data_IF_520251934437
#
_entry.id   IF_520251934437
#
_cell.length_a   1.000
_cell.length_b   1.000
_cell.length_c   1.000
_cell.angle_alpha   90.00
_cell.angle_beta   90.00
_cell.angle_gamma   90.00
#
_symmetry.space_group_name_H-M   'P 1'
#
loop_
_entity.id
_entity.type
_entity.pdbx_description
1 polymer ?
#
# COMPACT_ATOMS: atom_id res chain seq x y z
N UNK A 1 -54.07 -9.78 52.52
CA UNK A 1 -53.82 -11.03 51.01
C UNK A 1 -53.87 -10.43 50.13
N UNK A 2 -53.15 -10.02 49.18
CA UNK A 2 -52.72 -9.65 47.70
C UNK A 2 -52.08 -8.45 47.71
N UNK A 3 -50.71 -9.54 47.05
CA UNK A 3 -49.89 -8.15 46.69
C UNK A 3 -48.81 -8.81 45.47
N UNK A 4 -49.08 -8.93 44.13
CA UNK A 4 -48.29 -9.25 43.02
C UNK A 4 -47.49 -9.38 42.78
N UNK A 5 -46.89 -10.75 42.62
CA UNK A 5 -45.39 -10.88 42.13
C UNK A 5 -45.91 -10.33 40.68
N UNK A 6 -45.11 -9.28 40.52
CA UNK A 6 -44.75 -8.37 39.28
C UNK A 6 -42.87 -8.86 38.71
N UNK A 7 -43.09 -10.04 38.34
CA UNK A 7 -41.94 -10.56 37.22
C UNK A 7 -41.31 -9.99 36.19
N UNK A 8 -40.70 -8.72 36.60
CA UNK A 8 -40.41 -7.89 35.67
C UNK A 8 -38.72 -8.89 34.54
N UNK A 9 -39.33 -8.43 33.74
CA UNK A 9 -38.65 -9.87 32.23
C UNK A 9 -37.97 -9.16 32.27
N UNK A 10 -36.59 -9.66 32.47
CA UNK A 10 -35.16 -9.60 31.47
C UNK A 10 -35.81 -8.86 30.25
N UNK A 11 -34.52 -7.52 29.59
CA UNK A 11 -34.29 -7.84 28.72
C UNK A 11 -33.27 -6.43 28.35
N UNK A 12 -32.58 -7.98 28.25
CA UNK A 12 -30.88 -7.41 28.20
C UNK A 12 -30.82 -7.15 26.71
N UNK A 13 -30.46 -6.16 25.76
CA UNK A 13 -30.49 -5.82 24.85
C UNK A 13 -28.77 -5.87 24.38
N UNK A 14 -28.69 -7.63 24.05
CA UNK A 14 -27.53 -7.88 23.29
C UNK A 14 -27.68 -6.98 22.52
N UNK A 15 -26.68 -6.00 22.17
CA UNK A 15 -26.23 -5.25 20.74
C UNK A 15 -25.37 -6.29 20.31
N UNK A 16 -25.59 -7.02 19.42
CA UNK A 16 -24.66 -7.84 18.23
C UNK A 16 -24.37 -6.44 17.61
N UNK A 17 -23.17 -6.03 17.56
CA UNK A 17 -22.38 -5.67 16.66
C UNK A 17 -22.07 -6.62 16.16
N UNK A 18 -22.67 -6.37 14.87
CA UNK A 18 -22.29 -7.30 13.88
C UNK A 18 -20.94 -7.25 12.90
N UNK A 19 -19.60 -7.70 13.78
CA UNK A 19 -18.57 -7.01 13.51
C UNK A 19 -18.26 -7.86 12.05
N UNK A 20 -18.65 -7.59 11.12
CA UNK A 20 -18.50 -8.02 9.64
C UNK A 20 -17.25 -7.57 9.87
N UNK A 21 -16.65 -8.72 8.94
CA UNK A 21 -15.11 -9.00 8.98
C UNK A 21 -14.72 -7.57 7.90
N UNK A 22 -13.96 -7.06 8.10
CA UNK A 22 -13.57 -5.58 7.43
C UNK A 22 -13.13 -6.12 6.12
N UNK A 23 -13.78 -5.95 4.97
CA UNK A 23 -14.00 -5.93 3.68
C UNK A 23 -12.62 -5.77 3.55
N UNK A 24 -11.78 -6.15 2.26
CA UNK A 24 -10.50 -6.09 1.40
C UNK A 24 -10.40 -5.19 0.54
N UNK A 25 -9.30 -4.22 -0.26
CA UNK A 25 -9.58 -3.75 -0.85
C UNK A 25 -8.17 -3.73 -1.72
N UNK A 26 -7.77 -4.11 -2.75
CA UNK A 26 -6.85 -4.01 -3.91
C UNK A 26 -6.11 -2.57 -4.37
N UNK A 27 -5.33 -2.42 -3.87
CA UNK A 27 -4.22 -0.96 -4.03
C UNK A 27 -3.34 -1.50 -5.43
N UNK A 28 -3.13 -0.46 -6.25
CA UNK A 28 -2.00 -0.52 -7.04
C UNK A 28 -1.04 0.59 -6.70
N UNK A 29 0.12 0.32 -6.50
CA UNK A 29 1.15 1.59 -5.97
C UNK A 29 2.36 1.31 -7.41
N UNK A 30 2.13 2.90 -7.98
CA UNK A 30 2.35 3.35 -9.14
C UNK A 30 3.59 4.21 -9.09
N UNK A 31 4.84 4.02 -9.67
CA UNK A 31 6.05 4.64 -9.37
C UNK A 31 5.83 5.13 -11.16
N UNK A 32 6.07 6.80 -11.01
CA UNK A 32 5.61 7.50 -12.59
C UNK A 32 6.81 8.43 -12.25
N UNK A 33 7.58 8.44 -13.46
CA UNK A 33 8.24 9.51 -14.32
C UNK A 33 7.91 10.54 -14.88
N UNK A 34 7.84 11.78 -14.56
CA UNK A 34 6.77 12.79 -15.68
C UNK A 34 5.13 11.52 -15.35
N UNK A 35 5.25 11.42 -16.76
CA UNK A 35 3.97 10.92 -17.16
C UNK A 35 3.86 9.06 -17.34
N UNK A 36 5.02 8.70 -17.23
CA UNK A 36 5.27 7.45 -17.48
C UNK A 36 5.42 6.75 -16.48
N UNK A 37 4.58 5.33 -15.85
CA UNK A 37 4.32 4.38 -15.09
C UNK A 37 5.41 3.69 -15.38
N UNK A 38 6.75 3.49 -14.68
CA UNK A 38 7.86 2.93 -14.77
C UNK A 38 7.51 1.37 -14.13
N UNK A 39 7.17 1.45 -12.74
CA UNK A 39 6.52 0.42 -11.45
C UNK A 39 5.64 0.30 -11.12
N UNK A 40 4.61 -0.87 -11.09
CA UNK A 40 4.22 -1.03 -10.72
C UNK A 40 3.69 -1.87 -9.95
N UNK A 41 3.22 -1.76 -8.47
CA UNK A 41 3.10 -2.74 -7.49
C UNK A 41 1.51 -3.23 -6.80
N UNK A 42 1.30 -4.34 -6.85
CA UNK A 42 -0.09 -5.07 -6.20
C UNK A 42 -0.02 -5.69 -5.24
N UNK A 43 -0.91 -4.82 -3.82
CA UNK A 43 -1.30 -5.09 -2.80
C UNK A 43 -2.69 -5.03 -2.05
N UNK A 44 -3.17 -5.53 -1.12
CA UNK A 44 -4.01 -5.43 -0.10
C UNK A 44 -4.04 -5.04 1.03
N UNK A 45 -5.01 -4.13 1.18
CA UNK A 45 -5.72 -4.18 2.82
C UNK A 45 -6.81 -3.92 3.50
N UNK A 46 -7.15 -4.04 5.16
CA UNK A 46 -8.58 -3.78 5.29
C UNK A 46 -9.18 -2.22 4.64
N UNK A 47 -10.11 -2.57 4.39
CA UNK A 47 -11.38 -1.08 3.94
C UNK A 47 -10.66 -0.03 5.01
N UNK A 48 -10.97 -0.36 5.92
CA UNK A 48 -10.39 0.11 7.35
C UNK A 48 -9.21 1.10 7.49
N UNK A 49 -8.00 0.57 6.94
CA UNK A 49 -6.77 0.82 6.78
C UNK A 49 -6.69 2.07 6.71
N UNK A 50 -5.67 3.04 7.56
CA UNK A 50 -5.38 4.70 7.90
C UNK A 50 -4.01 4.76 5.85
N UNK A 51 -4.19 5.94 6.03
CA UNK A 51 -2.65 6.13 5.10
C UNK A 51 -1.61 5.67 5.19
N UNK A 52 -1.18 5.45 6.88
CA UNK A 52 -0.15 5.33 7.24
C UNK A 52 -0.07 3.85 7.18
N UNK A 53 -1.25 2.98 7.21
CA UNK A 53 -0.76 1.26 7.01
C UNK A 53 -1.03 0.92 5.78
N UNK A 54 -1.55 1.93 5.17
CA UNK A 54 -1.98 1.37 3.21
C UNK A 54 -0.21 1.95 3.16
N UNK A 55 0.87 2.61 3.37
CA UNK A 55 2.31 2.77 3.24
C UNK A 55 2.95 1.55 4.08
N UNK A 56 2.88 1.02 4.79
CA UNK A 56 3.19 -0.02 5.60
C UNK A 56 3.05 -1.03 4.90
N UNK A 57 1.85 -1.43 4.56
CA UNK A 57 1.90 -2.67 3.76
C UNK A 57 2.39 -2.40 1.88
N UNK A 58 2.22 -1.35 1.43
CA UNK A 58 2.75 -1.55 0.44
C UNK A 58 4.29 -1.95 0.26
N UNK A 59 5.47 -1.37 1.29
CA UNK A 59 6.19 -2.53 1.25
C UNK A 59 6.39 -3.66 2.09
N UNK A 60 5.39 -4.08 2.73
CA UNK A 60 5.66 -5.32 3.21
C UNK A 60 5.77 -6.55 2.76
N UNK A 61 4.12 -6.55 1.54
CA UNK A 61 3.43 -7.70 1.48
C UNK A 61 2.80 -6.99 0.06
N UNK A 62 4.27 -6.84 -0.67
CA UNK A 62 3.30 -6.91 -2.72
C UNK A 62 2.91 -8.41 -2.95
N UNK A 63 1.71 -8.51 -3.54
CA UNK A 63 1.51 -9.53 -4.34
C UNK A 63 2.25 -9.55 -5.26
N UNK A 64 2.34 -8.63 -6.55
CA UNK A 64 2.93 -8.83 -7.26
C UNK A 64 3.72 -7.19 -7.93
N UNK A 65 4.98 -7.10 -8.69
CA UNK A 65 5.04 -6.07 -8.92
C UNK A 65 5.66 -6.35 -10.37
N UNK A 66 5.78 -5.21 -11.28
CA UNK A 66 5.63 -5.09 -12.99
C UNK A 66 6.18 -3.91 -12.99
N UNK A 67 7.52 -4.26 -14.07
CA UNK A 67 8.03 -3.14 -14.98
C UNK A 67 7.03 -2.63 -16.25
N UNK A 68 6.58 -1.46 -15.95
CA UNK A 68 5.69 -0.94 -17.26
C UNK A 68 6.61 -0.20 -18.58
N UNK A 69 7.48 0.29 -18.25
CA UNK A 69 8.07 1.19 -19.10
C UNK A 69 9.66 2.25 -18.74
N UNK A 70 10.14 2.17 -19.93
CA UNK A 70 11.18 1.69 -20.62
C UNK A 70 12.34 0.98 -19.69
N UNK A 71 13.15 0.09 -20.09
CA UNK A 71 13.93 -0.35 -19.41
C UNK A 71 14.64 -0.02 -18.64
N UNK A 72 14.73 -0.05 -17.07
CA UNK A 72 15.58 0.09 -16.17
C UNK A 72 16.97 -0.07 -16.14
N UNK A 73 17.70 0.87 -16.53
CA UNK A 73 19.31 0.61 -16.29
C UNK A 73 19.80 0.67 -15.29
N UNK A 74 20.69 -0.50 -15.00
CA UNK A 74 21.09 -0.70 -14.09
C UNK A 74 22.30 0.34 -13.78
N UNK A 75 22.99 0.49 -12.49
CA UNK A 75 24.05 1.54 -11.79
C UNK A 75 25.32 0.27 -12.31
N UNK A 76 26.30 0.99 -13.11
CA UNK A 76 27.17 0.15 -13.24
C UNK A 76 28.12 -0.39 -12.31
N UNK A 77 28.24 0.69 -11.38
CA UNK A 77 28.77 0.25 -9.88
C UNK A 77 28.12 -0.51 -8.96
N UNK A 78 27.01 -0.55 -9.23
CA UNK A 78 25.53 -1.56 -8.54
C UNK A 78 24.72 -1.87 -9.07
N UNK A 79 25.32 -3.49 -9.79
CA UNK A 79 23.96 -3.91 -10.83
C UNK A 79 22.52 -4.46 -10.50
N UNK A 80 22.71 -4.71 -9.43
CA UNK A 80 21.39 -5.05 -8.63
C UNK A 80 20.67 -3.40 -7.97
N UNK A 81 20.81 -1.97 -8.58
CA UNK A 81 20.33 -0.97 -8.16
C UNK A 81 20.18 -0.45 -9.79
N UNK A 82 19.55 0.58 -9.50
CA UNK A 82 19.56 1.89 -10.45
C UNK A 82 18.51 3.03 -9.45
N UNK A 83 18.89 4.17 -9.72
CA UNK A 83 18.89 5.48 -9.16
C UNK A 83 17.99 6.22 -9.93
N UNK A 84 16.25 6.39 -9.46
CA UNK A 84 15.60 7.25 -10.71
C UNK A 84 16.07 8.61 -10.30
N UNK A 85 16.45 9.25 -11.54
CA UNK A 85 16.79 10.57 -11.72
C UNK A 85 15.90 11.64 -12.05
N UNK A 86 15.94 12.62 -10.46
CA UNK A 86 14.88 13.97 -10.90
C UNK A 86 13.30 13.49 -10.25
N UNK A 87 12.79 14.13 -10.06
CA UNK A 87 11.62 13.98 -9.23
C UNK A 87 10.58 12.68 -9.65
N UNK A 88 9.92 12.13 -9.13
CA UNK A 88 9.58 10.65 -8.96
C UNK A 88 8.23 10.80 -8.17
N UNK A 89 6.96 10.42 -8.65
CA UNK A 89 6.10 10.17 -7.74
C UNK A 89 5.47 8.97 -7.77
N UNK A 90 5.02 8.70 -6.58
CA UNK A 90 4.72 7.38 -6.08
C UNK A 90 3.31 7.80 -6.15
N UNK A 91 2.28 6.87 -6.42
CA UNK A 91 0.52 7.02 -6.26
C UNK A 91 0.12 5.30 -5.56
N UNK A 92 -0.72 6.13 -4.72
CA UNK A 92 -1.28 4.09 -4.70
C UNK A 92 -2.65 4.77 -4.87
N UNK A 93 -3.28 3.76 -5.64
CA UNK A 93 -4.72 3.99 -6.09
C UNK A 93 -5.53 2.71 -5.79
N UNK A 94 -6.79 3.32 -5.44
CA UNK A 94 -7.61 1.94 -5.07
C UNK A 94 -8.64 2.00 -6.91
N UNK A 95 -8.56 0.77 -7.61
CA UNK A 95 -8.66 0.82 -8.70
C UNK A 95 -8.68 2.01 -9.57
N UNK A 96 -9.09 3.34 -9.75
CA UNK A 96 -8.95 4.66 -10.29
C UNK A 96 -8.97 6.04 -9.17
N UNK A 97 -9.55 5.49 -8.23
CA UNK A 97 -9.53 6.42 -6.72
C UNK A 97 -7.93 6.71 -7.13
N UNK A 98 -7.96 7.56 -6.14
CA UNK A 98 -6.16 8.14 -5.82
C UNK A 98 -6.77 7.96 -4.21
N UNK A 99 -5.64 7.38 -3.20
CA UNK A 99 -5.56 7.16 -2.11
C UNK A 99 -4.80 7.51 -1.13
N UNK A 100 -3.23 8.22 -1.69
CA UNK A 100 -2.27 8.87 -1.38
C UNK A 100 -1.42 8.80 -2.35
N UNK A 101 -0.56 10.03 -2.26
CA UNK A 101 0.29 10.23 -3.06
C UNK A 101 1.70 10.76 -2.50
N UNK A 102 2.68 10.91 -3.19
CA UNK A 102 4.06 11.62 -2.88
C UNK A 102 4.79 11.65 -4.14
N UNK A 103 5.77 12.92 -3.91
CA UNK A 103 6.82 13.00 -5.19
C UNK A 103 7.82 13.32 -4.03
N UNK A 104 9.04 12.47 -4.69
CA UNK A 104 10.67 12.65 -3.92
C UNK A 104 11.80 12.43 -5.29
N UNK A 105 12.66 12.82 -5.09
CA UNK A 105 13.71 12.36 -6.12
C UNK A 105 14.51 11.96 -5.22
N UNK A 106 15.25 10.74 -6.19
CA UNK A 106 16.47 9.72 -5.36
C UNK A 106 15.84 8.73 -5.12
N UNK A 107 14.71 8.31 -5.98
CA UNK A 107 14.21 6.89 -5.48
C UNK A 107 15.28 5.85 -5.75
N UNK A 108 15.59 4.56 -5.09
CA UNK A 108 16.15 3.58 -5.70
C UNK A 108 15.38 2.19 -5.91
N UNK A 109 15.45 1.86 -6.74
CA UNK A 109 15.10 0.58 -7.59
C UNK A 109 16.33 -0.62 -7.29
N UNK A 110 15.37 -1.79 -6.37
CA UNK A 110 16.08 -2.93 -6.63
C UNK A 110 15.97 -4.57 -7.11
N UNK A 111 16.81 -4.89 -7.21
CA UNK A 111 16.51 -6.19 -8.17
C UNK A 111 17.40 -7.15 -7.42
N UNK A 112 16.93 -8.48 -7.37
CA UNK A 112 17.16 -9.76 -6.47
C UNK A 112 18.56 -10.17 -7.17
N UNK A 113 18.60 -10.47 -8.86
CA UNK A 113 19.81 -10.83 -9.35
C UNK A 113 20.36 -9.36 -10.54
N UNK A 114 21.57 -9.88 -11.39
CA UNK A 114 22.02 -8.88 -12.32
C UNK A 114 21.45 -9.05 -13.64
N UNK A 115 20.69 -10.22 -13.52
CA UNK A 115 20.08 -10.95 -15.00
C UNK A 115 18.34 -10.84 -14.63
N UNK A 116 17.93 -10.83 -13.55
CA UNK A 116 16.15 -10.39 -13.12
C UNK A 116 16.30 -9.00 -13.77
N UNK A 117 15.01 -8.83 -14.35
CA UNK A 117 13.81 -7.80 -14.38
C UNK A 117 13.27 -7.41 -13.57
N UNK A 118 12.90 -8.57 -12.78
CA UNK A 118 12.27 -7.63 -11.34
C UNK A 118 12.46 -6.83 -10.41
N UNK A 119 12.40 -5.79 -10.65
CA UNK A 119 12.43 -4.34 -10.01
C UNK A 119 11.81 -4.58 -9.34
N UNK A 120 11.83 -3.58 -7.96
CA UNK A 120 10.90 -3.27 -6.83
C UNK A 120 11.58 -2.32 -5.73
N UNK A 121 10.68 -1.83 -5.36
CA UNK A 121 10.66 -0.55 -4.22
C UNK A 121 10.88 -1.20 -2.93
N UNK A 122 12.56 -1.45 -2.18
CA UNK A 122 12.86 -1.75 -1.08
C UNK A 122 12.02 -1.42 -0.14
N UNK A 123 11.74 -1.78 0.61
CA UNK A 123 10.59 -0.94 2.01
C UNK A 123 11.43 0.06 2.41
N UNK A 124 12.79 0.62 2.53
CA UNK A 124 13.13 1.69 3.24
C UNK A 124 12.96 2.83 2.61
N UNK A 125 12.47 2.33 1.17
CA UNK A 125 12.00 3.52 0.00
C UNK A 125 10.77 3.84 0.48
N UNK A 126 10.08 2.58 0.35
CA UNK A 126 8.59 2.92 0.77
C UNK A 126 8.31 3.55 2.50
N UNK A 127 9.18 3.22 2.87
CA UNK A 127 9.00 4.29 4.13
C UNK A 127 9.75 5.67 4.06
N UNK A 128 10.38 6.06 3.02
CA UNK A 128 10.89 7.54 3.09
C UNK A 128 9.74 8.25 2.58
N UNK A 129 9.03 7.19 1.34
CA UNK A 129 7.83 7.79 1.12
C UNK A 129 6.92 7.89 1.76
N UNK A 130 6.48 6.76 2.94
CA UNK A 130 5.25 7.16 3.94
C UNK A 130 5.63 8.44 4.46
N UNK A 131 6.68 8.95 4.69
CA UNK A 131 7.35 10.29 5.67
C UNK A 131 7.10 11.39 4.82
N UNK A 132 7.25 11.36 3.61
CA UNK A 132 6.56 12.53 2.69
C UNK A 132 5.13 13.01 2.14
N UNK A 133 4.54 11.83 2.50
CA UNK A 133 2.70 11.41 2.10
C UNK A 133 1.88 11.96 3.53
N UNK A 134 2.80 11.95 4.56
CA UNK A 134 1.82 12.42 6.11
C UNK A 134 2.84 13.45 6.63
#
# INVERSE_FOLDING_TARGET
MKYLVSFFCVAFLLHLVACHPPGRKLLNMEVLQGDVVILATMFDVSDRSTVSEIWDAAGEKPFSTEVVAPTLVASKESPLKTELSGPVEIRILHTTSLETSVTLTGLTLVRTTSESEDWHLPVSEVRRAKKGAL
#
